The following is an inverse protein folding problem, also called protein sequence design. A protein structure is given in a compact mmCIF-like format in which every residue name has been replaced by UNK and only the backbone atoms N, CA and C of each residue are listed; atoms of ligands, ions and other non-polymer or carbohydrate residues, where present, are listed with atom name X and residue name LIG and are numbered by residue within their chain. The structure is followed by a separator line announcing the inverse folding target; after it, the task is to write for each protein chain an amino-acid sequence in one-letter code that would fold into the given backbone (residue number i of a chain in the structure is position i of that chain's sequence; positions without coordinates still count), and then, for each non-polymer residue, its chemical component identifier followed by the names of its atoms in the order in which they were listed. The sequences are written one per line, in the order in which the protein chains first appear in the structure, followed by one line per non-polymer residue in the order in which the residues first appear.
data_IF_886317406018
#
_entry.id   IF_886317406018
#
_cell.length_a   1.000
_cell.length_b   1.000
_cell.length_c   1.000
_cell.angle_alpha   90.00
_cell.angle_beta   90.00
_cell.angle_gamma   90.00
#
_symmetry.space_group_name_H-M   'P 1'
#
loop_
_entity.id
_entity.type
_entity.pdbx_description
1 polymer ?
#
# COMPACT_ATOMS: atom_id res chain seq x y z
N UNK A 1 2.78 -68.87 -54.14
CA UNK A 1 2.63 -68.67 -52.74
C UNK A 1 3.69 -68.13 -52.23
N UNK A 2 4.18 -67.32 -51.74
CA UNK A 2 5.66 -66.57 -51.48
C UNK A 2 4.87 -65.18 -50.38
N UNK A 3 5.07 -65.66 -48.98
CA UNK A 3 4.60 -64.68 -48.19
C UNK A 3 5.98 -63.18 -48.01
N UNK A 4 5.72 -62.07 -48.23
CA UNK A 4 6.54 -61.06 -47.60
C UNK A 4 5.87 -60.36 -46.53
N UNK A 5 7.15 -60.40 -45.72
CA UNK A 5 6.24 -60.02 -44.30
C UNK A 5 6.66 -58.48 -43.92
N UNK A 6 6.06 -57.43 -43.83
CA UNK A 6 6.22 -56.41 -43.63
C UNK A 6 6.76 -55.81 -42.32
N UNK A 7 7.68 -55.54 -41.74
CA UNK A 7 8.46 -55.30 -40.61
C UNK A 7 7.86 -53.70 -40.44
N UNK A 8 7.04 -53.61 -39.56
CA UNK A 8 6.28 -52.07 -38.98
C UNK A 8 7.25 -51.82 -37.92
N UNK A 9 8.06 -50.62 -38.39
CA UNK A 9 8.48 -49.88 -37.45
C UNK A 9 7.60 -49.01 -36.31
N UNK A 10 8.02 -49.13 -35.02
CA UNK A 10 7.43 -47.88 -33.92
C UNK A 10 8.02 -46.78 -33.68
N UNK A 11 7.68 -45.70 -34.50
CA UNK A 11 8.18 -44.48 -34.04
C UNK A 11 7.44 -44.05 -32.51
N UNK A 12 9.08 -44.39 -31.16
CA UNK A 12 7.94 -44.06 -30.00
C UNK A 12 8.44 -42.30 -30.23
N UNK A 13 7.19 -41.49 -30.20
CA UNK A 13 7.17 -40.09 -30.18
C UNK A 13 7.35 -40.06 -28.61
N UNK A 14 8.44 -39.47 -28.08
CA UNK A 14 9.39 -38.92 -26.80
C UNK A 14 8.46 -37.47 -26.70
N UNK A 15 7.70 -37.15 -26.45
CA UNK A 15 7.28 -35.47 -25.97
C UNK A 15 8.02 -35.03 -24.67
N UNK A 16 8.96 -34.32 -25.14
CA UNK A 16 9.54 -33.11 -24.24
C UNK A 16 8.56 -32.90 -23.73
N UNK A 17 8.07 -32.90 -22.83
CA UNK A 17 7.11 -31.74 -21.95
C UNK A 17 7.73 -30.50 -21.43
N UNK A 18 8.05 -29.27 -21.98
CA UNK A 18 8.66 -28.05 -21.43
C UNK A 18 7.45 -27.94 -20.06
N UNK A 19 8.69 -27.51 -18.94
CA UNK A 19 7.64 -27.11 -17.87
C UNK A 19 6.91 -25.82 -17.76
N UNK A 20 6.18 -26.05 -17.95
CA UNK A 20 5.39 -24.15 -17.54
C UNK A 20 5.74 -23.70 -17.19
N UNK A 21 6.58 -22.65 -17.27
CA UNK A 21 6.80 -21.55 -17.03
C UNK A 21 6.21 -20.87 -16.28
N UNK A 22 6.24 -20.73 -14.71
CA UNK A 22 5.38 -19.64 -14.15
C UNK A 22 5.51 -18.00 -14.88
N UNK A 23 4.07 -17.81 -15.45
CA UNK A 23 4.24 -16.25 -16.20
C UNK A 23 4.57 -15.50 -14.34
N UNK A 24 5.67 -14.43 -14.48
CA UNK A 24 5.67 -13.68 -13.62
C UNK A 24 4.47 -13.07 -13.04
N UNK A 25 4.34 -12.30 -11.64
CA UNK A 25 3.08 -11.94 -11.77
C UNK A 25 2.86 -10.86 -12.18
N UNK A 26 1.78 -10.00 -12.77
CA UNK A 26 1.70 -9.06 -13.50
C UNK A 26 2.07 -7.70 -12.62
N UNK A 27 2.84 -7.17 -12.91
CA UNK A 27 2.64 -5.51 -12.23
C UNK A 27 1.22 -5.34 -12.14
N UNK A 28 0.59 -4.94 -11.14
CA UNK A 28 -0.14 -3.84 -10.74
C UNK A 28 -0.96 -2.78 -11.57
N UNK A 29 -1.71 -2.62 -12.43
CA UNK A 29 -1.85 -1.44 -13.66
C UNK A 29 -2.43 -0.69 -12.18
N UNK A 30 -2.32 0.49 -11.72
CA UNK A 30 -3.10 1.67 -11.35
C UNK A 30 -3.01 2.94 -11.89
N UNK A 31 -4.29 3.42 -12.20
CA UNK A 31 -4.74 5.03 -12.92
C UNK A 31 -5.60 5.58 -12.23
N UNK A 32 -5.93 6.81 -12.34
CA UNK A 32 -7.05 7.57 -12.01
C UNK A 32 -6.70 7.61 -10.23
N UNK A 33 -5.61 7.79 -9.90
CA UNK A 33 -5.41 8.31 -8.67
C UNK A 33 -6.05 9.52 -8.07
N UNK A 34 -7.14 9.11 -7.40
CA UNK A 34 -7.52 10.91 -6.74
C UNK A 34 -7.37 10.64 -5.09
N UNK A 35 -6.56 11.85 -4.88
CA UNK A 35 -6.59 11.81 -3.37
C UNK A 35 -7.75 12.15 -2.46
N UNK A 36 -7.43 11.77 -1.34
CA UNK A 36 -8.63 11.71 -0.22
C UNK A 36 -7.94 12.89 1.07
N UNK A 37 -8.33 13.82 1.34
CA UNK A 37 -7.72 14.60 2.39
C UNK A 37 -8.58 14.36 3.84
N UNK A 38 -7.22 13.32 4.84
CA UNK A 38 -7.71 13.28 6.20
C UNK A 38 -7.33 14.28 6.97
N UNK A 39 -8.17 15.17 7.23
CA UNK A 39 -7.47 16.32 8.09
C UNK A 39 -7.54 16.01 9.55
N UNK A 40 -7.66 16.76 10.42
CA UNK A 40 -8.12 16.56 11.64
C UNK A 40 -9.35 16.19 12.12
N UNK A 41 -10.30 15.71 11.52
CA UNK A 41 -11.39 14.87 11.94
C UNK A 41 -11.60 13.51 11.26
N UNK A 42 -12.72 12.93 11.21
CA UNK A 42 -13.24 11.76 10.63
C UNK A 42 -13.60 11.52 9.43
N UNK A 43 -13.15 11.00 8.36
CA UNK A 43 -13.49 11.07 7.09
C UNK A 43 -14.53 9.72 6.84
N UNK A 44 -15.41 9.38 6.52
CA UNK A 44 -16.19 8.47 5.51
C UNK A 44 -16.40 8.62 4.62
N UNK A 45 -15.83 7.48 3.82
CA UNK A 45 -16.06 6.86 2.48
C UNK A 45 -16.98 6.33 2.16
N UNK A 46 -17.98 6.52 1.18
CA UNK A 46 -19.09 5.46 0.43
C UNK A 46 -18.48 5.10 -1.32
N UNK A 47 -17.62 4.40 -1.09
CA UNK A 47 -17.07 3.51 -2.47
C UNK A 47 -18.16 2.14 -2.74
N UNK A 48 -18.15 2.17 -4.27
CA UNK A 48 -18.91 1.54 -5.02
C UNK A 48 -18.19 -0.03 -4.49
N UNK A 49 -18.72 -0.78 -4.10
CA UNK A 49 -18.22 -2.07 -3.76
C UNK A 49 -17.99 -2.82 -2.62
N UNK A 50 -17.90 -1.19 -1.70
CA UNK A 50 -17.26 -1.17 -0.39
C UNK A 50 -18.58 -0.76 0.50
N UNK A 51 -18.59 -1.53 2.36
CA UNK A 51 -19.26 -0.94 2.90
C UNK A 51 -19.02 0.69 3.07
N UNK A 52 -19.53 1.27 4.02
CA UNK A 52 -19.12 2.43 4.15
C UNK A 52 -17.67 2.82 5.21
N UNK A 53 -16.43 2.99 4.61
CA UNK A 53 -15.55 3.20 5.56
C UNK A 53 -14.94 4.51 6.04
N UNK A 54 -14.89 4.62 7.46
CA UNK A 54 -14.37 5.70 8.05
C UNK A 54 -13.00 5.61 8.31
N UNK A 55 -11.89 6.45 7.10
CA UNK A 55 -10.44 6.70 8.42
C UNK A 55 -10.66 8.15 9.85
N UNK A 56 -10.09 7.76 10.49
CA UNK A 56 -10.35 8.48 12.42
C UNK A 56 -8.77 8.82 12.43
N UNK A 57 -8.64 10.31 12.12
CA UNK A 57 -7.22 10.61 12.47
C UNK A 57 -7.08 10.93 13.98
N UNK A 58 -5.96 10.54 14.99
CA UNK A 58 -5.98 10.93 16.58
C UNK A 58 -4.21 11.38 16.42
N UNK A 59 -4.26 12.47 17.07
CA UNK A 59 -3.29 13.73 17.26
C UNK A 59 -2.52 13.10 18.72
N UNK A 60 -1.17 12.56 19.02
CA UNK A 60 -0.55 11.73 20.00
C UNK A 60 0.51 13.07 20.21
N UNK A 61 -0.03 13.62 20.81
CA UNK A 61 0.98 14.54 21.93
C UNK A 61 2.05 13.40 22.64
N UNK A 62 2.98 13.83 22.38
CA UNK A 62 3.89 13.26 23.41
C UNK A 62 5.28 13.97 23.86
N UNK A 63 4.92 15.32 24.40
CA UNK A 63 5.30 16.21 25.06
C UNK A 63 6.78 16.51 24.76
N UNK A 64 7.10 16.33 22.98
CA UNK A 64 8.07 16.73 22.57
C UNK A 64 7.59 18.02 20.78
N UNK A 65 8.41 18.33 20.23
CA UNK A 65 7.83 19.03 18.97
C UNK A 65 7.90 17.76 18.05
N UNK A 66 7.34 16.62 17.95
CA UNK A 66 7.29 15.76 17.49
C UNK A 66 6.00 15.04 17.58
N UNK A 67 4.70 15.31 17.82
CA UNK A 67 3.62 14.57 18.09
C UNK A 67 3.14 14.02 16.67
N UNK A 68 2.17 12.75 16.53
CA UNK A 68 1.92 12.46 15.21
C UNK A 68 0.78 11.64 15.47
N UNK A 69 0.39 11.53 13.99
CA UNK A 69 -0.93 10.94 14.15
C UNK A 69 -1.12 9.29 14.14
N UNK A 70 -2.03 8.67 14.75
CA UNK A 70 -2.32 7.72 14.42
C UNK A 70 -3.45 7.31 13.33
N UNK A 71 -3.74 6.82 12.86
CA UNK A 71 -5.00 6.22 11.90
C UNK A 71 -5.87 5.13 11.97
N UNK A 72 -6.99 4.52 12.82
CA UNK A 72 -7.47 4.07 12.39
C UNK A 72 -8.92 3.84 11.38
N UNK A 73 -9.10 2.81 10.62
CA UNK A 73 -9.84 2.40 9.59
C UNK A 73 -10.64 1.74 10.36
N UNK A 74 -11.87 1.92 10.14
CA UNK A 74 -13.27 1.21 10.43
C UNK A 74 -14.24 0.84 9.11
N UNK A 75 -14.91 -0.33 9.56
CA UNK A 75 -15.72 -0.18 8.94
C UNK A 75 -17.24 -0.82 9.30
N UNK A 76 -18.63 -0.28 8.97
CA UNK A 76 -19.46 -1.18 9.94
C UNK A 76 -19.64 -2.71 10.01
N UNK A 77 -19.83 -2.53 11.42
CA UNK A 77 -19.95 -4.20 11.72
C UNK A 77 -21.43 -4.86 10.82
N UNK A 78 -21.41 -6.23 10.43
CA UNK A 78 -22.26 -6.50 9.10
C UNK A 78 -23.64 -7.26 10.03
N UNK A 79 -23.01 -7.43 11.23
CA UNK A 79 -24.08 -8.40 12.20
C UNK A 79 -24.53 -7.65 13.19
N UNK A 80 -23.60 -6.53 13.47
CA UNK A 80 -23.93 -5.76 15.00
C UNK A 80 -23.86 -3.79 14.07
N UNK A 81 -24.94 -3.70 13.96
CA UNK A 81 -24.33 -2.71 13.29
C UNK A 81 -24.64 -0.89 14.28
N UNK A 82 -24.15 -0.80 15.07
CA UNK A 82 -23.98 -0.39 16.46
C UNK A 82 -22.33 0.01 16.54
N UNK A 83 -21.83 -1.20 15.97
CA UNK A 83 -20.21 -1.69 16.33
C UNK A 83 -19.15 -1.34 14.60
N UNK A 84 -18.25 -1.04 15.12
CA UNK A 84 -17.06 -0.76 13.73
C UNK A 84 -16.12 -2.00 13.82
N UNK A 85 -15.80 -2.73 13.33
CA UNK A 85 -14.92 -3.64 13.01
C UNK A 85 -13.30 -2.63 12.33
N UNK A 86 -12.65 -2.94 13.00
CA UNK A 86 -11.19 -2.44 12.63
C UNK A 86 -10.68 -2.93 11.15
N UNK A 87 -10.11 -2.41 10.43
CA UNK A 87 -9.80 -2.53 9.08
C UNK A 87 -8.07 -2.92 9.18
N UNK A 88 -7.33 -3.70 9.16
CA UNK A 88 -5.88 -4.36 9.51
C UNK A 88 -5.23 -3.97 8.27
N UNK A 89 -4.11 -3.33 8.64
CA UNK A 89 -3.02 -3.27 7.77
C UNK A 89 -2.02 -4.52 7.24
N UNK A 90 -1.59 -5.03 6.49
CA UNK A 90 -0.70 -5.93 6.39
C UNK A 90 0.75 -5.64 6.35
N UNK A 91 1.30 -6.47 7.75
CA UNK A 91 2.76 -5.79 7.78
C UNK A 91 3.58 -6.19 6.87
N UNK A 92 4.58 -4.81 6.74
CA UNK A 92 5.89 -4.69 5.73
C UNK A 92 6.70 -6.12 5.90
N UNK A 93 6.79 -6.37 7.41
CA UNK A 93 7.18 -8.27 7.33
C UNK A 93 6.28 -9.17 6.85
N UNK A 94 6.04 -9.49 5.80
CA UNK A 94 4.63 -10.40 5.79
C UNK A 94 4.66 -11.92 6.50
N UNK A 95 5.46 -11.71 7.33
CA UNK A 95 5.18 -13.22 8.71
C UNK A 95 5.29 -12.35 9.74
N UNK A 96 4.75 -10.97 10.18
CA UNK A 96 4.66 -10.05 10.94
C UNK A 96 3.47 -9.96 10.83
N UNK A 97 2.32 -9.84 12.47
CA UNK A 97 0.83 -9.68 12.96
C UNK A 97 0.88 -8.46 11.97
N UNK A 98 -0.82 -8.69 12.12
CA UNK A 98 -1.36 -7.53 11.26
C UNK A 98 -1.38 -6.13 12.10
N UNK A 99 -1.27 -5.25 11.55
CA UNK A 99 -1.60 -3.50 11.76
C UNK A 99 -2.87 -3.46 11.84
N UNK A 100 -3.24 -2.87 13.32
CA UNK A 100 -4.60 -2.41 13.83
C UNK A 100 -4.79 -0.99 13.46
N UNK A 101 -3.38 -0.28 13.68
CA UNK A 101 -3.65 1.14 13.81
C UNK A 101 -2.03 1.13 12.76
N UNK A 102 -2.34 2.92 12.03
CA UNK A 102 -0.93 3.37 11.25
C UNK A 102 -1.04 4.31 11.83
N UNK A 103 0.81 4.76 11.65
CA UNK A 103 1.14 5.42 12.24
C UNK A 103 1.84 6.28 11.73
N UNK A 104 2.06 8.36 11.26
CA UNK A 104 2.80 8.75 10.53
C UNK A 104 4.69 8.67 11.51
N UNK A 105 5.50 9.43 11.29
CA UNK A 105 6.23 9.75 11.57
C UNK A 105 6.84 10.96 11.53
N UNK A 106 6.20 12.47 11.62
CA UNK A 106 6.62 13.47 11.50
C UNK A 106 7.85 14.08 11.99
N UNK A 107 8.55 15.60 11.98
CA UNK A 107 9.60 16.06 12.45
C UNK A 107 9.55 17.07 12.72
N UNK A 108 9.76 17.93 11.39
CA UNK A 108 9.51 19.42 11.20
C UNK A 108 8.59 19.56 10.08
N UNK A 109 8.46 20.89 9.65
CA UNK A 109 7.72 21.29 8.14
C UNK A 109 8.47 20.85 7.04
N UNK A 110 10.11 20.59 7.30
CA UNK A 110 10.94 20.34 6.11
C UNK A 110 11.39 18.97 6.48
N UNK A 111 11.08 17.82 7.47
CA UNK A 111 11.63 16.83 7.59
C UNK A 111 10.26 15.93 8.48
N UNK A 112 10.17 14.55 7.59
CA UNK A 112 9.11 13.65 8.08
C UNK A 112 9.58 12.40 7.23
N UNK A 113 10.06 11.21 8.55
CA UNK A 113 10.35 10.21 8.06
C UNK A 113 9.30 9.11 7.57
N UNK A 114 7.98 9.28 8.10
CA UNK A 114 7.18 8.54 7.81
C UNK A 114 5.81 9.21 7.22
N UNK A 115 5.30 9.36 6.63
CA UNK A 115 3.75 9.97 6.09
C UNK A 115 3.13 8.70 5.54
N UNK A 116 1.66 8.94 5.61
CA UNK A 116 0.39 7.74 5.35
C UNK A 116 -0.27 9.01 4.59
N UNK A 117 -1.00 8.36 3.06
CA UNK A 117 -1.90 8.79 2.91
C UNK A 117 -3.07 8.28 1.69
N UNK A 118 -4.48 8.48 1.67
CA UNK A 118 -5.16 7.43 1.22
C UNK A 118 -5.85 8.38 0.18
N UNK A 119 -6.01 7.18 -1.19
CA UNK A 119 -6.32 7.62 -2.64
C UNK A 119 -7.61 6.45 -3.28
N UNK A 120 -8.52 7.32 -3.64
CA UNK A 120 -9.17 6.35 -4.22
C UNK A 120 -8.34 6.24 -5.71
N UNK A 121 -8.64 4.68 -6.60
CA UNK A 121 -7.99 4.21 -7.80
C UNK A 121 -8.39 3.80 -8.52
N UNK A 122 -8.47 3.11 -9.99
CA UNK A 122 -8.79 2.27 -10.44
C UNK A 122 -7.30 1.04 -10.61
N UNK A 123 -7.86 -0.42 -10.01
CA UNK A 123 -6.38 -1.06 -9.94
C UNK A 123 -6.98 -2.13 -10.79
N UNK A 124 -5.98 -2.63 -11.71
CA UNK A 124 -6.58 -3.51 -13.05
C UNK A 124 -7.91 -2.85 -13.80
N UNK A 125 -8.29 -1.79 -13.80
CA UNK A 125 -9.64 -1.18 -14.35
C UNK A 125 -10.70 -1.12 -13.47
N UNK A 126 -10.30 -1.81 -11.87
CA UNK A 126 -11.99 -1.87 -11.39
C UNK A 126 -11.38 -0.51 -10.00
N UNK A 127 -12.25 -0.33 -9.67
CA UNK A 127 -12.53 0.87 -8.16
C UNK A 127 -11.29 0.10 -6.98
N UNK A 128 -10.86 0.82 -6.19
CA UNK A 128 -9.80 0.55 -5.39
C UNK A 128 -9.90 1.71 -4.18
N UNK A 129 -9.60 1.24 -3.27
CA UNK A 129 -8.77 2.34 -1.87
C UNK A 129 -7.47 1.56 -1.78
N UNK A 130 -6.17 2.76 -2.02
CA UNK A 130 -5.25 2.48 -1.86
C UNK A 130 -4.63 3.37 -0.21
N UNK A 131 -4.04 2.66 0.20
CA UNK A 131 -3.05 3.38 1.12
C UNK A 131 -1.68 3.71 0.44
N UNK A 132 -0.79 4.91 1.33
CA UNK A 132 0.67 5.02 1.01
C UNK A 132 1.12 5.03 1.71
N UNK A 133 1.86 4.20 2.38
CA UNK A 133 3.16 4.50 3.39
C UNK A 133 4.08 4.71 2.96
N UNK A 134 5.30 6.06 2.86
CA UNK A 134 6.16 6.38 2.29
C UNK A 134 6.95 6.40 3.60
N UNK A 135 8.50 5.90 3.72
CA UNK A 135 8.85 5.91 4.79
C UNK A 135 10.71 5.80 4.11
N UNK A 136 11.17 7.29 5.11
CA UNK A 136 12.76 7.38 5.04
C UNK A 136 13.18 6.50 5.36
N UNK A 137 14.33 5.83 5.24
CA UNK A 137 15.25 5.21 5.32
C UNK A 137 16.23 5.62 6.09
N UNK A 138 16.23 5.90 7.47
CA UNK A 138 17.21 6.37 8.31
C UNK A 138 18.52 6.17 8.52
N UNK A 139 18.68 4.51 8.43
CA UNK A 139 19.97 4.03 9.01
C UNK A 139 21.18 4.62 9.09
N UNK A 140 22.24 4.99 8.36
CA UNK A 140 23.41 6.13 8.18
C UNK A 140 22.98 7.44 7.95
N UNK A 141 21.55 7.96 7.69
CA UNK A 141 21.57 9.48 7.64
C UNK A 141 20.19 9.32 8.78
N UNK A 142 20.62 9.88 9.80
CA UNK A 142 19.69 10.46 10.82
C UNK A 142 18.98 11.93 10.37
N UNK A 143 18.01 11.99 10.67
CA UNK A 143 16.99 12.97 11.08
C UNK A 143 18.36 14.05 11.36
N UNK A 144 18.39 15.49 10.74
CA UNK A 144 17.78 15.60 9.19
C UNK A 144 18.13 15.23 7.99
N UNK A 145 18.92 14.25 7.96
CA UNK A 145 20.24 14.02 6.63
C UNK A 145 19.08 13.76 5.74
N UNK A 146 19.33 14.30 3.98
CA UNK A 146 18.38 13.54 3.24
C UNK A 146 18.94 11.87 3.00
N UNK A 147 17.69 11.24 3.16
CA UNK A 147 18.05 9.71 2.85
C UNK A 147 17.24 9.15 1.43
N UNK A 148 17.58 7.84 1.49
CA UNK A 148 16.67 6.94 0.42
C UNK A 148 15.18 6.72 1.24
N UNK A 149 14.30 6.60 0.52
CA UNK A 149 12.90 5.80 0.59
C UNK A 149 12.11 5.10 -0.02
N UNK A 150 11.34 4.59 0.38
CA UNK A 150 10.15 3.59 -0.34
C UNK A 150 9.00 3.59 -0.05
N UNK A 151 8.04 3.56 -1.03
CA UNK A 151 6.45 3.92 -1.15
C UNK A 151 6.15 2.76 -1.32
N UNK A 152 5.47 1.80 0.16
CA UNK A 152 4.81 0.80 0.24
C UNK A 152 2.84 1.36 -0.21
N UNK A 153 2.53 0.89 -1.33
CA UNK A 153 1.17 0.86 -1.70
C UNK A 153 0.54 -0.37 -1.34
N UNK A 154 -0.67 -0.38 -0.82
CA UNK A 154 -1.78 -1.03 -0.12
C UNK A 154 -3.16 -0.80 -1.07
N UNK A 155 -3.76 -1.92 -1.22
CA UNK A 155 -5.05 -1.93 -2.04
C UNK A 155 -6.11 -2.62 -0.44
N UNK A 156 -7.15 -1.74 -0.28
CA UNK A 156 -8.26 -2.58 0.32
C UNK A 156 -8.66 -3.89 -0.11
N UNK A 157 -8.54 -4.82 0.38
CA UNK A 157 -9.21 -6.10 0.12
C UNK A 157 -10.53 -6.85 0.91
N UNK A 158 -11.25 -6.93 0.33
CA UNK A 158 -12.25 -8.00 1.06
C UNK A 158 -11.78 -8.98 1.48
N UNK A 159 -11.75 -9.76 2.44
CA UNK A 159 -11.21 -10.75 2.70
C UNK A 159 -12.13 -11.94 2.78
N UNK A 160 -12.37 -13.13 2.03
CA UNK A 160 -13.60 -14.54 2.02
C UNK A 160 -12.85 -15.61 2.55
N UNK A 161 -12.60 -15.57 3.94
CA UNK A 161 -12.30 -17.25 4.73
C UNK A 161 -12.22 -16.68 6.28
N UNK A 162 -12.83 -18.09 6.98
CA UNK A 162 -12.65 -18.42 8.39
C UNK A 162 -13.32 -17.37 9.33
N UNK A 163 -14.12 -17.69 10.26
CA UNK A 163 -14.31 -16.88 11.46
C UNK A 163 -13.73 -16.45 12.37
N UNK A 164 -13.67 -15.16 12.56
CA UNK A 164 -13.04 -14.78 13.36
C UNK A 164 -11.68 -13.85 12.27
N UNK A 165 -11.68 -13.53 11.19
CA UNK A 165 -10.67 -12.95 10.37
C UNK A 165 -11.83 -11.61 10.17
N UNK A 166 -11.10 -10.38 10.36
CA UNK A 166 -11.64 -8.88 9.65
C UNK A 166 -12.00 -8.74 8.32
N UNK A 167 -13.12 -8.64 7.88
CA UNK A 167 -13.54 -8.80 6.73
C UNK A 167 -13.02 -7.80 5.17
N UNK A 168 -12.13 -6.89 6.02
CA UNK A 168 -11.23 -6.06 5.02
C UNK A 168 -9.92 -5.49 5.91
N UNK A 169 -9.18 -5.92 5.01
CA UNK A 169 -7.72 -5.40 5.59
C UNK A 169 -6.56 -4.66 3.90
N UNK A 170 -5.90 -3.95 4.21
CA UNK A 170 -4.90 -3.25 3.32
C UNK A 170 -4.00 -4.43 3.20
N UNK A 171 -3.60 -5.14 2.12
CA UNK A 171 -2.46 -6.18 1.76
C UNK A 171 -1.83 -5.38 0.47
N UNK A 172 -0.76 -5.53 0.79
CA UNK A 172 0.53 -4.62 -0.17
C UNK A 172 0.47 -5.03 -1.46
N UNK A 173 0.28 -4.21 -2.13
CA UNK A 173 0.20 -4.12 -3.85
C UNK A 173 1.58 -4.12 -4.30
N UNK A 174 2.24 -3.52 -3.89
CA UNK A 174 3.80 -2.84 -4.16
C UNK A 174 4.16 -2.25 -3.60
N UNK A 175 5.75 -2.50 -4.17
CA UNK A 175 6.61 -1.59 -3.10
C UNK A 175 7.69 -0.57 -4.10
N UNK A 176 7.47 0.97 -4.24
CA UNK A 176 8.34 1.70 -5.44
C UNK A 176 9.30 2.29 -4.61
N UNK A 177 10.66 2.14 -5.23
CA UNK A 177 11.90 2.85 -4.73
C UNK A 177 11.65 4.09 -5.00
N UNK A 178 11.82 5.63 -4.50
CA UNK A 178 11.71 6.63 -3.93
C UNK A 178 13.16 6.93 -5.58
N UNK A 179 13.57 7.93 -6.48
CA UNK A 179 14.22 8.13 -7.43
C UNK A 179 15.15 9.13 -6.81
N UNK A 180 14.76 9.54 -5.55
CA UNK A 180 15.44 10.59 -4.88
C UNK A 180 15.76 10.92 -3.76
N UNK A 181 16.93 11.43 -3.24
CA UNK A 181 16.85 11.37 -1.91
C UNK A 181 16.64 12.72 -0.90
N UNK A 182 15.88 12.51 -0.08
CA UNK A 182 15.01 13.69 0.65
C UNK A 182 15.15 13.30 2.15
N UNK A 183 14.56 15.03 3.20
CA UNK A 183 14.17 14.14 4.45
C UNK A 183 12.62 13.92 4.56
N UNK A 184 11.85 14.64 3.36
CA UNK A 184 10.83 14.82 3.56
C UNK A 184 10.00 13.30 2.50
N UNK A 185 9.15 12.86 3.43
CA UNK A 185 8.64 11.33 2.79
C UNK A 185 7.31 11.54 1.58
N UNK A 186 6.87 13.06 1.70
CA UNK A 186 5.67 13.18 0.85
C UNK A 186 6.95 13.69 -0.51
N UNK A 187 7.86 13.99 -0.54
CA UNK A 187 8.95 14.64 -1.64
C UNK A 187 9.18 13.39 -2.56
N UNK A 188 9.80 12.44 -1.34
CA UNK A 188 9.80 11.05 -2.28
C UNK A 188 8.56 10.41 -2.63
N UNK A 189 7.54 10.06 -2.05
CA UNK A 189 6.35 9.76 -2.58
C UNK A 189 5.30 10.34 -3.82
N UNK A 190 6.34 11.81 -4.00
CA UNK A 190 5.57 12.60 -5.63
C UNK A 190 6.42 12.20 -6.71
N UNK A 191 7.86 12.19 -6.33
CA UNK A 191 8.84 11.75 -7.18
C UNK A 191 8.77 10.10 -7.64
N UNK A 192 8.54 9.09 -6.71
CA UNK A 192 7.88 7.46 -7.21
C UNK A 192 6.85 7.46 -8.00
N UNK A 193 5.32 8.46 -7.78
CA UNK A 193 4.28 8.12 -8.26
C UNK A 193 3.97 9.17 -9.77
N UNK A 194 5.09 10.32 -9.64
CA UNK A 194 4.79 11.18 -10.49
C UNK A 194 3.08 12.09 -9.93
N UNK A 195 2.91 12.18 -9.34
CA UNK A 195 1.69 12.43 -8.04
C UNK A 195 2.02 13.82 -7.21
N UNK A 196 1.35 14.79 -7.43
CA UNK A 196 1.78 15.89 -6.44
C UNK A 196 1.34 15.54 -4.83
N UNK A 197 1.82 14.43 -4.33
CA UNK A 197 1.33 14.50 -2.59
C UNK A 197 1.78 15.54 -2.04
N UNK A 198 2.64 15.74 -2.41
CA UNK A 198 3.61 17.02 -1.46
C UNK A 198 2.34 17.93 -1.12
N UNK A 199 1.33 18.38 -1.71
CA UNK A 199 0.59 19.69 -1.89
C UNK A 199 -0.37 19.27 -1.36
N UNK A 200 -0.79 17.95 -0.81
CA UNK A 200 -2.07 17.39 -0.55
C UNK A 200 -2.20 17.35 1.22
N UNK A 201 -1.91 17.49 2.34
CA UNK A 201 -2.12 17.85 3.59
C UNK A 201 -1.49 18.95 4.15
N UNK A 202 -1.71 19.94 3.44
CA UNK A 202 -1.45 21.72 3.54
C UNK A 202 -0.93 22.72 2.62
N UNK A 203 -1.68 23.67 2.83
CA UNK A 203 -1.41 24.93 1.69
C UNK A 203 -0.44 24.97 0.89
N UNK A 204 0.70 24.30 2.11
CA UNK A 204 2.30 24.60 1.52
C UNK A 204 3.14 23.30 1.63
N UNK A 205 3.71 23.24 0.22
CA UNK A 205 4.32 21.95 -0.34
C UNK A 205 5.66 21.99 1.05
N UNK A 206 5.98 20.75 1.55
CA UNK A 206 7.44 20.30 1.92
C UNK A 206 8.90 20.99 1.22
N UNK A 207 9.15 21.82 2.02
CA UNK A 207 10.74 22.44 1.41
C UNK A 207 11.67 21.45 0.85
N UNK A 208 11.67 21.31 -0.09
CA UNK A 208 12.39 20.75 -0.97
C UNK A 208 14.34 20.43 -0.26
N UNK A 209 14.21 21.28 0.47
CA UNK A 209 15.42 21.69 0.89
C UNK A 209 15.47 20.70 2.83
N UNK A 210 16.51 20.26 2.98
CA UNK A 210 16.64 19.55 4.35
C UNK A 210 16.96 20.72 5.23
N UNK A 211 16.50 20.77 6.39
CA UNK A 211 17.22 21.90 7.60
C UNK A 211 18.87 21.55 7.73
N UNK A 212 19.65 22.64 7.66
CA UNK A 212 20.77 22.53 8.16
C UNK A 212 21.28 22.68 9.94
#
# INVERSE_FOLDING_TARGET
MRRIALKILLCSAVTLGFPKGHAAPATPQITEIAPILIGNSPVTLHLRGFPAITVTPFWRENGNAWGYHLYAVTVPDAVQPDQADLVDTQNANHNGPLLDMLQDSPHTGEDAIQTIHFATARVNGQPGLLLFVTTRDMGPHPVPQPGPAHVRIYQLTQEHGEPGTTPFSFRLLSTLTSPVTTCHADIALSAATKIPFATWNGSTAPVPTCPW
#
